data_IF_682591733537
#
_entry.id   IF_682591733537
#
_cell.length_a   1.000
_cell.length_b   1.000
_cell.length_c   1.000
_cell.angle_alpha   90.00
_cell.angle_beta   90.00
_cell.angle_gamma   90.00
#
_symmetry.space_group_name_H-M   'P 1'
#
loop_
_entity.id
_entity.type
_entity.pdbx_description
1 polymer ?
#
# COMPACT_ATOMS: atom_id res chain seq x y z
N UNK A 1 8.72 -11.64 -9.84
CA UNK A 1 7.22 -12.57 -10.39
C UNK A 1 6.38 -11.80 -10.89
N UNK A 2 5.72 -12.34 -11.45
CA UNK A 2 4.10 -11.75 -11.79
C UNK A 2 3.09 -12.08 -11.27
N UNK A 3 2.85 -10.93 -11.31
CA UNK A 3 1.27 -10.37 -10.64
C UNK A 3 -0.15 -10.80 -11.80
N UNK A 4 -0.98 -11.20 -11.26
CA UNK A 4 -2.49 -11.37 -12.21
C UNK A 4 -2.75 -10.04 -12.48
N UNK A 5 -3.59 -9.64 -13.00
CA UNK A 5 -3.91 -8.13 -13.66
C UNK A 5 -5.32 -7.71 -11.93
N UNK A 6 -5.68 -8.90 -11.22
CA UNK A 6 -6.58 -8.08 -10.71
C UNK A 6 -5.64 -8.09 -9.22
N UNK A 7 -4.34 -8.59 -9.20
CA UNK A 7 -3.71 -8.35 -7.67
C UNK A 7 -2.97 -7.21 -8.04
N UNK A 8 -2.48 -6.74 -9.49
CA UNK A 8 -2.13 -5.72 -10.05
C UNK A 8 -2.64 -4.38 -9.81
N UNK A 9 -4.26 -4.16 -10.04
CA UNK A 9 -5.37 -3.50 -10.10
C UNK A 9 -5.50 -3.20 -8.02
N UNK A 10 -5.26 -4.30 -7.30
CA UNK A 10 -5.37 -4.48 -6.73
C UNK A 10 -4.55 -3.91 -5.33
N UNK A 11 -3.03 -3.81 -5.64
CA UNK A 11 -1.86 -3.30 -5.58
C UNK A 11 -1.89 -1.80 -5.86
N UNK A 12 -2.56 -1.37 -7.02
CA UNK A 12 -2.89 0.27 -7.15
C UNK A 12 -4.12 0.49 -6.03
N UNK A 13 -5.40 0.24 -6.19
CA UNK A 13 -5.61 0.65 -5.54
C UNK A 13 -5.70 0.47 -3.96
N UNK A 14 -4.63 -0.06 -3.08
CA UNK A 14 -4.04 0.22 -1.99
C UNK A 14 -3.32 1.39 -2.09
N UNK A 15 -2.01 1.67 -3.15
CA UNK A 15 -2.11 3.08 -3.14
C UNK A 15 -2.64 3.91 -3.15
N UNK A 16 -3.52 3.88 -4.05
CA UNK A 16 -4.62 5.32 -3.99
C UNK A 16 -5.32 5.63 -2.88
N UNK A 17 -5.49 4.32 -2.14
CA UNK A 17 -6.15 4.76 -0.78
C UNK A 17 -5.07 5.46 0.73
N UNK A 18 -3.40 4.87 -0.27
CA UNK A 18 -2.88 5.58 1.17
C UNK A 18 -2.18 6.74 1.10
N UNK A 19 -2.17 6.89 -0.56
CA UNK A 19 -1.34 7.84 -0.75
C UNK A 19 -2.23 9.30 -1.63
N UNK A 20 -3.50 8.68 -2.52
CA UNK A 20 -4.62 9.41 -3.19
C UNK A 20 -3.28 9.55 -4.57
N UNK A 21 -4.53 9.90 -5.49
CA UNK A 21 -4.23 10.43 -7.05
C UNK A 21 -3.27 11.40 -7.16
N UNK A 22 -3.45 12.45 -6.32
CA UNK A 22 -1.98 13.85 -6.91
C UNK A 22 -0.88 13.92 -6.44
N UNK A 23 -0.78 12.84 -5.07
CA UNK A 23 0.74 12.59 -4.66
C UNK A 23 1.06 11.35 -5.17
N UNK A 24 0.75 10.51 -6.03
CA UNK A 24 0.93 9.49 -6.87
C UNK A 24 1.71 9.88 -8.00
N UNK A 25 1.09 11.27 -8.36
CA UNK A 25 1.44 12.43 -9.39
C UNK A 25 2.53 13.05 -9.31
N UNK A 26 2.96 13.79 -8.32
CA UNK A 26 4.04 14.27 -7.75
C UNK A 26 5.24 13.29 -7.23
N UNK A 27 4.68 12.27 -7.33
CA UNK A 27 5.92 11.74 -6.63
C UNK A 27 6.74 10.66 -7.57
N UNK A 28 7.41 9.10 -7.19
CA UNK A 28 7.64 8.13 -8.01
C UNK A 28 6.68 7.25 -8.35
N UNK A 29 5.37 7.51 -7.88
CA UNK A 29 4.12 6.48 -8.39
C UNK A 29 3.75 6.09 -6.52
N UNK A 30 4.52 6.61 -5.64
CA UNK A 30 3.96 6.69 -4.41
C UNK A 30 5.57 5.76 -3.67
N UNK A 31 6.16 5.60 -4.63
CA UNK A 31 7.01 4.55 -3.75
C UNK A 31 8.51 5.56 -2.91
N UNK A 32 8.52 6.86 -2.90
CA UNK A 32 9.19 7.26 -2.36
C UNK A 32 8.57 8.03 -0.99
N UNK A 33 7.13 7.67 -0.99
CA UNK A 33 6.60 8.75 0.07
C UNK A 33 6.73 8.44 1.37
N UNK A 34 6.99 9.53 2.08
CA UNK A 34 6.81 9.64 3.86
C UNK A 34 5.88 10.21 4.04
N UNK A 35 5.01 9.49 4.76
CA UNK A 35 3.79 9.86 5.91
C UNK A 35 4.10 11.20 6.29
N UNK A 36 3.03 11.48 6.22
CA UNK A 36 2.60 13.64 6.44
C UNK A 36 2.85 14.13 5.07
N UNK A 37 3.34 13.54 3.86
CA UNK A 37 3.37 14.27 2.67
C UNK A 37 2.02 14.97 2.03
N UNK A 38 1.52 15.91 1.67
CA UNK A 38 0.67 16.73 0.77
C UNK A 38 0.85 16.30 -0.78
N UNK A 39 0.35 16.47 -1.82
CA UNK A 39 0.63 16.84 -2.99
C UNK A 39 1.67 18.23 -3.08
N UNK A 40 0.97 19.12 -2.32
CA UNK A 40 1.44 20.77 -2.17
C UNK A 40 3.13 21.07 -1.49
N UNK A 41 3.42 19.55 -0.67
CA UNK A 41 4.43 19.52 0.44
C UNK A 41 4.82 18.12 0.90
N UNK A 42 5.07 17.79 -1.06
CA UNK A 42 5.69 16.23 -0.67
C UNK A 42 7.18 16.16 0.39
N UNK A 43 6.64 15.31 0.79
CA UNK A 43 8.47 14.53 1.71
C UNK A 43 8.72 13.36 1.12
N UNK A 44 9.94 13.63 0.43
CA UNK A 44 10.43 12.39 -0.60
C UNK A 44 11.97 11.70 -0.35
N UNK A 45 11.79 10.27 0.14
CA UNK A 45 13.36 9.74 -0.18
C UNK A 45 13.50 9.76 -1.33
N UNK A 46 14.75 9.35 -1.53
CA UNK A 46 15.75 8.70 -2.72
C UNK A 46 16.67 7.95 -3.20
N UNK A 47 16.78 7.13 -1.72
CA UNK A 47 17.59 6.72 -1.43
C UNK A 47 16.86 5.36 -1.38
N UNK A 48 16.69 3.95 -2.09
CA UNK A 48 15.51 2.90 -2.00
C UNK A 48 16.55 1.68 -1.50
N UNK A 49 18.04 1.71 -0.82
CA UNK A 49 18.55 0.77 0.08
C UNK A 49 17.92 0.23 1.08
N UNK A 50 17.08 1.20 1.77
CA UNK A 50 16.91 0.72 2.91
C UNK A 50 15.68 1.22 3.10
N UNK A 51 14.49 0.87 4.16
CA UNK A 51 13.66 1.71 4.64
C UNK A 51 14.36 2.98 4.82
N UNK A 52 13.46 4.11 4.84
CA UNK A 52 14.21 5.62 5.37
C UNK A 52 14.11 5.39 6.73
N UNK A 53 13.04 4.69 7.11
CA UNK A 53 12.99 5.19 9.15
C UNK A 53 13.01 6.52 9.61
N UNK A 54 11.93 7.42 8.70
CA UNK A 54 12.27 8.93 8.84
C UNK A 54 10.56 8.85 9.52
N UNK A 55 11.20 9.50 11.03
CA UNK A 55 9.86 9.35 11.77
C UNK A 55 9.32 11.04 11.62
N UNK A 56 8.32 11.07 12.35
CA UNK A 56 7.23 12.76 11.27
C UNK A 56 6.42 12.55 12.39
N UNK A 57 6.85 13.30 13.76
CA UNK A 57 6.31 13.44 14.73
C UNK A 57 4.41 13.67 14.86
N UNK A 58 4.58 14.79 13.90
CA UNK A 58 2.77 15.19 13.96
C UNK A 58 1.95 13.84 13.31
N UNK A 59 2.58 12.96 12.95
CA UNK A 59 2.18 11.85 12.35
C UNK A 59 1.98 10.47 13.31
N UNK A 60 2.95 10.38 13.83
CA UNK A 60 3.26 9.70 15.43
C UNK A 60 3.70 8.63 13.97
N UNK A 61 4.37 8.25 13.16
CA UNK A 61 4.86 7.46 12.38
C UNK A 61 5.92 7.60 11.41
N UNK A 62 6.76 6.40 11.08
CA UNK A 62 7.53 6.44 10.30
C UNK A 62 7.39 5.63 9.19
N UNK A 63 6.23 5.84 8.51
CA UNK A 63 5.32 5.21 7.33
C UNK A 63 5.68 5.80 6.25
N UNK A 64 6.45 4.41 5.26
CA UNK A 64 7.07 4.96 4.05
C UNK A 64 6.72 4.14 2.77
N UNK A 65 6.27 4.48 1.75
CA UNK A 65 6.86 3.55 0.17
C UNK A 65 5.44 3.99 -0.42
N UNK A 66 5.14 3.01 -1.24
CA UNK A 66 4.06 3.27 -2.17
C UNK A 66 2.66 2.45 -1.44
N UNK A 67 2.65 1.76 -0.06
CA UNK A 67 1.86 0.91 0.75
C UNK A 67 2.23 1.37 2.23
N UNK A 68 2.84 2.33 2.07
CA UNK A 68 3.08 3.04 3.75
C UNK A 68 3.42 2.24 4.62
N UNK A 69 4.13 1.46 4.67
CA UNK A 69 5.29 -0.09 5.46
C UNK A 69 5.44 1.07 6.61
N UNK A 70 5.49 0.14 7.89
CA UNK A 70 6.08 0.89 9.09
C UNK A 70 7.74 0.30 8.96
N UNK A 71 8.73 0.90 9.56
CA UNK A 71 10.11 0.84 9.60
C UNK A 71 10.43 -0.39 10.52
N UNK A 72 9.36 -0.59 11.72
CA UNK A 72 9.87 -1.45 12.51
C UNK A 72 9.52 -3.10 12.28
N UNK A 73 8.83 -2.97 10.72
CA UNK A 73 8.73 -4.08 10.26
C UNK A 73 9.82 -4.94 9.20
N UNK A 74 10.30 -3.53 8.73
CA UNK A 74 11.12 -3.96 7.46
C UNK A 74 12.38 -5.00 7.62
N UNK A 75 13.07 -4.80 8.52
CA UNK A 75 14.23 -6.18 8.87
C UNK A 75 13.79 -7.48 9.09
N UNK A 76 12.36 -7.82 9.67
CA UNK A 76 11.72 -8.90 9.75
C UNK A 76 11.46 -9.58 7.81
N UNK A 77 10.63 -8.63 7.83
CA UNK A 77 10.08 -9.31 6.28
C UNK A 77 10.70 -8.71 5.12
N UNK A 78 12.63 -8.10 5.47
CA UNK A 78 13.60 -8.04 4.38
C UNK A 78 14.08 -9.38 4.83
N UNK A 79 14.02 -9.66 5.67
CA UNK A 79 15.05 -11.55 5.82
C UNK A 79 13.92 -12.56 5.37
N UNK A 80 12.38 -12.48 5.79
CA UNK A 80 11.83 -13.58 5.41
C UNK A 80 11.44 -13.65 4.07
N UNK A 81 11.44 -12.26 3.12
CA UNK A 81 11.22 -12.26 1.81
C UNK A 81 12.85 -12.34 0.81
N UNK A 82 13.76 -12.26 1.34
CA UNK A 82 15.04 -12.13 0.63
C UNK A 82 15.08 -10.92 -0.18
N UNK A 83 14.32 -9.54 0.31
CA UNK A 83 14.16 -8.76 -0.20
C UNK A 83 15.51 -8.02 -0.03
N UNK A 84 16.38 -7.76 -1.79
CA UNK A 84 17.64 -7.13 -1.79
C UNK A 84 17.48 -5.41 -1.43
N UNK A 85 16.45 -4.74 -1.64
CA UNK A 85 16.28 -3.08 -1.26
C UNK A 85 15.19 -2.86 -0.91
N UNK A 86 14.61 -1.44 -0.68
CA UNK A 86 12.98 -1.21 -0.46
C UNK A 86 12.77 -0.77 -1.80
N UNK A 87 12.97 -0.84 -3.25
CA UNK A 87 12.81 -0.76 -4.22
C UNK A 87 11.60 -1.12 -4.88
N UNK A 88 11.24 -0.99 -5.79
CA UNK A 88 9.44 -0.64 -6.09
C UNK A 88 9.35 -2.27 -6.14
N UNK A 89 10.20 -3.32 -6.57
CA UNK A 89 9.70 -4.31 -6.68
C UNK A 89 9.83 -5.29 -5.39
N UNK A 90 10.56 -5.11 -4.41
CA UNK A 90 10.36 -5.13 -3.12
C UNK A 90 9.66 -4.70 -2.89
N UNK A 91 8.70 -3.30 -2.45
CA UNK A 91 7.45 -2.44 -1.93
C UNK A 91 6.87 -3.89 -2.38
N UNK A 92 6.49 -4.17 -3.55
CA UNK A 92 5.24 -4.56 -4.04
C UNK A 92 5.08 -6.00 -3.51
N UNK A 93 6.55 -6.86 -3.51
CA UNK A 93 6.72 -8.40 -2.90
C UNK A 93 5.96 -8.59 -1.33
N UNK A 94 6.28 -7.38 -0.79
CA UNK A 94 6.08 -6.90 0.52
C UNK A 94 4.66 -7.18 0.89
N UNK A 95 4.28 -6.38 0.48
CA UNK A 95 2.38 -5.98 0.03
C UNK A 95 2.05 -7.21 -0.19
N UNK A 96 2.48 -7.95 -1.30
CA UNK A 96 2.01 -8.87 -1.73
C UNK A 96 1.70 -10.03 -0.25
N UNK A 97 2.38 -10.29 0.31
CA UNK A 97 2.97 -10.93 1.32
C UNK A 97 1.98 -10.63 2.34
N UNK A 98 1.62 -9.47 3.06
CA UNK A 98 0.82 -8.72 3.50
C UNK A 98 -0.81 -9.03 3.36
N UNK A 99 -1.03 -8.90 1.14
CA UNK A 99 -2.30 -10.01 1.44
C UNK A 99 -2.47 -10.84 1.68
N UNK A 100 -1.67 -11.77 1.38
CA UNK A 100 -1.24 -13.21 1.75
C UNK A 100 -1.58 -13.91 3.12
N UNK A 101 -1.32 -12.96 3.93
CA UNK A 101 -1.63 -12.68 5.59
C UNK A 101 -2.97 -12.74 6.14
N UNK A 102 -3.24 -11.90 5.13
CA UNK A 102 -4.69 -11.37 5.31
C UNK A 102 -5.66 -12.68 4.73
N UNK A 103 -5.37 -13.69 3.93
CA UNK A 103 -6.04 -14.77 3.63
C UNK A 103 -6.96 -14.24 2.35
N UNK A 104 -6.42 -13.23 1.79
CA UNK A 104 -6.92 -12.31 0.46
C UNK A 104 -6.78 -12.80 -0.82
N UNK A 105 -5.32 -13.31 -1.16
CA UNK A 105 -5.60 -13.45 -2.21
C UNK A 105 -6.36 -14.36 -3.11
N UNK A 106 -6.76 -15.32 -2.61
CA UNK A 106 -7.79 -15.93 -3.16
C UNK A 106 -9.48 -15.32 -3.42
N UNK A 107 -9.38 -14.32 -2.70
CA UNK A 107 -10.61 -13.13 -2.96
C UNK A 107 -10.43 -12.44 -3.92
N UNK A 108 -8.83 -11.86 -4.05
CA UNK A 108 -8.87 -11.07 -5.42
C UNK A 108 -9.00 -11.44 -6.94
N UNK A 109 -8.19 -12.91 -6.44
CA UNK A 109 -8.31 -13.70 -8.01
C UNK A 109 -9.39 -14.35 -8.31
N UNK A 110 -10.92 -14.37 -7.34
CA UNK A 110 -12.03 -14.90 -7.89
C UNK A 110 -13.06 -13.43 -8.12
N UNK A 111 -12.45 -11.93 -7.70
CA UNK A 111 -12.98 -10.79 -8.27
C UNK A 111 -13.88 -10.36 -7.10
N UNK A 112 -13.47 -10.94 -5.84
CA UNK A 112 -14.37 -10.73 -4.46
C UNK A 112 -13.73 -9.27 -3.92
N UNK A 113 -14.19 -8.31 -4.44
CA UNK A 113 -13.27 -6.74 -4.42
C UNK A 113 -13.61 -6.47 -3.02
N UNK A 114 -15.14 -6.19 -2.24
CA UNK A 114 -15.09 -5.75 -0.94
C UNK A 114 -14.76 -7.08 -0.05
N UNK A 115 -14.80 -8.02 -0.31
CA UNK A 115 -14.45 -9.45 0.85
C UNK A 115 -13.28 -8.91 1.03
N UNK A 116 -11.94 -8.91 -0.13
CA UNK A 116 -10.49 -8.76 0.11
C UNK A 116 -10.19 -7.62 0.78
N UNK A 117 -10.94 -6.06 0.30
CA UNK A 117 -10.65 -5.05 1.25
C UNK A 117 -11.02 -5.65 2.56
N UNK A 118 -12.26 -6.18 2.93
CA UNK A 118 -12.55 -6.43 4.53
C UNK A 118 -11.08 -7.01 5.42
N UNK A 119 -11.01 -7.86 4.09
CA UNK A 119 -9.78 -8.62 4.76
C UNK A 119 -8.55 -8.11 4.89
N UNK A 120 -8.20 -7.00 4.04
CA UNK A 120 -7.05 -6.21 4.49
C UNK A 120 -6.96 -5.04 5.17
N UNK A 121 -8.15 -4.85 6.30
CA UNK A 121 -8.06 -3.53 6.88
C UNK A 121 -7.54 -3.49 7.85
N UNK A 122 -6.81 -4.69 8.44
CA UNK A 122 -6.07 -4.75 9.58
C UNK A 122 -4.64 -3.62 9.38
N UNK A 123 -4.13 -4.21 8.15
CA UNK A 123 -2.91 -3.95 7.71
C UNK A 123 -2.72 -2.46 6.71
N UNK A 124 -4.13 -2.11 6.52
CA UNK A 124 -4.27 -0.71 6.01
C UNK A 124 -4.89 -0.01 6.62
N UNK A 125 -4.62 1.34 7.39
CA UNK A 125 -5.66 2.06 8.27
C UNK A 125 -6.44 3.20 7.71
N UNK A 126 -6.22 3.24 6.32
CA UNK A 126 -7.16 4.27 5.29
C UNK A 126 -8.48 3.11 4.69
N UNK A 127 -8.29 1.89 5.10
CA UNK A 127 -9.22 1.05 4.30
C UNK A 127 -10.71 0.65 4.93
N UNK A 128 -11.69 0.90 4.25
CA UNK A 128 -13.17 1.37 5.48
C UNK A 128 -13.26 -0.07 6.23
N UNK A 129 -13.58 0.32 7.44
CA UNK A 129 -13.84 -0.79 8.90
C UNK A 129 -13.14 -1.15 9.31
N UNK A 130 -11.79 -0.21 9.00
CA UNK A 130 -10.19 -0.56 9.86
C UNK A 130 -10.30 -0.10 11.19
N UNK A 131 -10.83 0.82 11.63
CA UNK A 131 -11.08 1.40 13.27
C UNK A 131 -10.17 1.73 13.86
N UNK A 132 -8.98 2.11 13.59
CA UNK A 132 -7.52 2.98 14.34
C UNK A 132 -8.06 4.13 14.04
N UNK A 133 -9.17 4.93 14.06
CA UNK A 133 -9.20 6.45 14.03
C UNK A 133 -8.76 7.55 13.26
N UNK A 134 -8.40 6.81 12.44
CA UNK A 134 -7.27 7.34 11.24
C UNK A 134 -8.68 7.55 9.91
N UNK A 135 -8.51 8.85 9.02
CA UNK A 135 -9.18 9.04 7.97
C UNK A 135 -8.96 7.52 7.62
N UNK A 136 -10.60 6.72 6.91
CA UNK A 136 -10.86 6.27 6.22
C UNK A 136 -11.35 6.05 4.64
N UNK A 137 -10.86 5.45 3.71
CA UNK A 137 -11.80 6.17 2.50
C UNK A 137 -13.37 4.70 2.62
N UNK A 138 -14.24 5.65 1.92
CA UNK A 138 -14.94 4.91 1.10
C UNK A 138 -15.09 3.95 0.52
N UNK A 139 -15.73 2.53 0.25
CA UNK A 139 -15.46 1.17 -0.79
C UNK A 139 -15.96 2.08 -1.77
N UNK A 140 -16.57 2.62 -2.45
CA UNK A 140 -16.88 3.30 -3.53
C UNK A 140 -15.98 3.49 -4.58
N UNK A 141 -15.06 4.58 -4.25
CA UNK A 141 -14.13 5.45 -4.49
C UNK A 141 -12.60 4.42 -5.27
N UNK A 142 -12.56 3.65 -3.96
CA UNK A 142 -11.73 1.86 -3.83
C UNK A 142 -11.45 1.39 -4.98
N UNK A 143 -13.05 0.85 -4.97
CA UNK A 143 -13.57 -0.02 -6.34
C UNK A 143 -13.51 0.51 -7.49
N UNK A 144 -13.51 1.84 -7.72
CA UNK A 144 -13.89 2.43 -8.83
C UNK A 144 -11.91 2.85 -9.36
N UNK A 145 -11.25 2.82 -8.34
CA UNK A 145 -9.64 3.30 -8.74
C UNK A 145 -9.52 1.30 -8.73
N UNK A 146 -9.96 0.39 -8.10
CA UNK A 146 -9.81 -1.08 -8.91
C UNK A 146 -9.96 -0.91 -9.97
N UNK A 147 -11.34 -0.98 -10.46
CA UNK A 147 -11.87 -0.90 -11.70
C UNK A 147 -11.14 -0.31 -12.82
N UNK A 148 -10.46 0.84 -12.62
CA UNK A 148 -10.04 1.42 -13.08
C UNK A 148 -8.23 1.54 -13.66
N UNK A 149 -8.10 0.60 -12.58
CA UNK A 149 -6.86 -0.33 -13.16
C UNK A 149 -6.70 -1.82 -13.81
N UNK A 150 -7.39 -1.84 -13.97
CA UNK A 150 -7.82 -3.07 -15.01
C UNK A 150 -8.38 -4.00 -13.91
N UNK A 151 -9.06 -4.23 -12.59
CA UNK A 151 -9.54 -4.58 -12.22
C UNK A 151 -10.62 -6.11 -12.57
N UNK A 152 -11.23 -6.94 -11.80
CA UNK A 152 -12.22 -7.47 -12.36
C UNK A 152 -13.12 -7.75 -11.20
N UNK A 153 -14.53 -7.11 -11.21
CA UNK A 153 -15.05 -7.62 -10.04
C UNK A 153 -16.08 -8.59 -10.32
N UNK A 154 -16.40 -9.60 -9.48
CA UNK A 154 -17.36 -10.78 -9.83
C UNK A 154 -18.12 -10.61 -9.65
#
# INVERSE_FOLDING_TARGET
MKFSDNLKAFLDMIAYSEIGTELLKVSDNGYDVIVGSTPQNPILFTNYSEHPRKYQAAQNSDAAGRYQFMGRYWIPYKRQLSLPDFGHESQDIWAVQLIRECRALDLIEKGKFDAAVTACKSRWASLPGAGYGQHENKIEPLRQAYINAGGVVA
#
